data_IF_345251565852
#
_entry.id   IF_345251565852
#
_cell.length_a   1.000
_cell.length_b   1.000
_cell.length_c   1.000
_cell.angle_alpha   90.00
_cell.angle_beta   90.00
_cell.angle_gamma   90.00
#
_symmetry.space_group_name_H-M   'P 1'
#
loop_
_entity.id
_entity.type
_entity.pdbx_description
1 polymer ?
#
# COMPACT_ATOMS: atom_id res chain seq x y z
N UNK A 1 -9.80 9.66 5.91
CA UNK A 1 -10.70 8.63 5.19
C UNK A 1 -11.98 8.26 5.88
N UNK A 2 -11.22 7.86 7.42
CA UNK A 2 -11.86 7.42 8.18
C UNK A 2 -13.55 7.98 8.80
N UNK A 3 -13.17 9.10 8.73
CA UNK A 3 -14.95 10.29 8.75
C UNK A 3 -15.62 10.05 7.41
N UNK A 4 -14.95 9.60 6.31
CA UNK A 4 -16.19 9.25 5.31
C UNK A 4 -17.11 8.18 5.57
N UNK A 5 -17.17 7.49 6.62
CA UNK A 5 -17.76 6.30 6.82
C UNK A 5 -17.82 5.13 6.33
N UNK A 6 -16.28 4.84 6.37
CA UNK A 6 -16.07 3.41 5.56
C UNK A 6 -15.92 2.92 7.08
N UNK A 7 -16.15 1.79 6.62
CA UNK A 7 -16.40 0.65 7.68
C UNK A 7 -14.94 -0.28 8.12
N UNK A 8 -13.89 -0.37 7.08
CA UNK A 8 -12.76 -0.47 7.35
C UNK A 8 -12.00 0.31 5.76
N UNK A 9 -10.58 0.43 6.83
CA UNK A 9 -9.65 1.29 5.37
C UNK A 9 -8.47 0.10 5.65
N UNK A 10 -7.92 0.35 4.62
CA UNK A 10 -6.54 -1.08 3.89
C UNK A 10 -5.19 -0.10 3.72
N UNK A 11 -4.07 -0.13 4.10
CA UNK A 11 -3.52 1.16 3.71
C UNK A 11 -2.45 -0.31 2.80
N UNK A 12 -1.65 0.79 2.17
CA UNK A 12 -0.71 -0.45 1.51
C UNK A 12 -0.66 -0.39 -0.50
N UNK A 13 0.20 -0.88 -0.60
CA UNK A 13 0.79 -2.67 0.11
C UNK A 13 2.24 -1.65 0.34
N UNK A 14 2.64 -2.04 1.38
CA UNK A 14 3.96 -1.71 1.59
C UNK A 14 4.58 -3.11 1.85
N UNK A 15 6.34 -2.71 1.33
CA UNK A 15 7.40 -3.95 1.24
C UNK A 15 8.20 -3.52 2.64
N UNK A 16 9.46 -4.27 2.74
CA UNK A 16 10.28 -4.09 3.73
C UNK A 16 11.52 -2.88 3.22
N UNK A 17 11.83 -2.95 2.06
CA UNK A 17 12.65 -2.00 1.50
C UNK A 17 11.44 -0.61 0.59
N UNK A 18 11.86 0.49 0.39
CA UNK A 18 11.55 1.22 -0.13
C UNK A 18 11.87 0.62 -1.42
N UNK A 19 10.55 1.12 -2.78
CA UNK A 19 10.93 0.41 -4.16
C UNK A 19 9.79 1.45 -5.26
N UNK A 20 10.26 2.15 -6.13
CA UNK A 20 9.66 3.02 -6.83
C UNK A 20 8.14 2.49 -7.79
N UNK A 21 8.21 1.11 -7.73
CA UNK A 21 7.32 0.68 -8.73
C UNK A 21 7.79 0.52 -10.22
N UNK A 22 6.31 0.34 -11.13
CA UNK A 22 6.91 0.27 -12.26
C UNK A 22 7.62 1.48 -13.62
N UNK A 23 7.65 1.79 -14.29
CA UNK A 23 7.95 2.69 -15.10
C UNK A 23 6.86 3.36 -15.52
N UNK A 24 6.43 4.96 -15.52
CA UNK A 24 5.44 5.55 -15.77
C UNK A 24 5.59 5.33 -17.40
N UNK A 25 4.37 5.49 -17.99
CA UNK A 25 2.78 5.78 -17.67
C UNK A 25 2.55 4.26 -17.07
N UNK A 26 1.70 4.11 -16.02
CA UNK A 26 1.28 2.82 -15.37
C UNK A 26 0.16 3.65 -14.58
N UNK A 27 -0.45 4.00 -14.79
CA UNK A 27 -2.19 4.18 -14.91
C UNK A 27 -2.91 4.82 -15.60
N UNK A 28 -3.75 3.78 -16.60
CA UNK A 28 -4.78 4.40 -17.86
C UNK A 28 -6.38 4.19 -17.15
N UNK A 29 -6.67 5.70 -17.68
CA UNK A 29 -8.18 5.91 -17.18
C UNK A 29 -8.81 5.83 -18.50
N UNK A 30 -9.53 4.60 -18.27
CA UNK A 30 -10.89 4.23 -18.72
C UNK A 30 -12.68 4.88 -18.69
N UNK A 31 -12.16 5.96 -19.60
CA UNK A 31 -13.49 7.05 -19.72
C UNK A 31 -15.10 6.55 -19.92
N UNK A 32 -14.54 5.91 -21.03
CA UNK A 32 -16.09 5.56 -21.26
C UNK A 32 -16.29 3.95 -20.57
N UNK A 33 -15.78 3.55 -19.90
CA UNK A 33 -15.94 2.32 -19.29
C UNK A 33 -16.28 2.50 -17.43
N UNK A 34 -15.94 3.47 -17.53
CA UNK A 34 -15.96 4.07 -15.88
C UNK A 34 -15.13 3.38 -15.02
N UNK A 35 -14.02 2.67 -16.06
CA UNK A 35 -12.61 2.15 -14.87
C UNK A 35 -11.52 2.70 -15.08
N UNK A 36 -10.10 1.92 -14.23
CA UNK A 36 -9.13 2.46 -14.08
C UNK A 36 -8.19 1.22 -14.46
N UNK A 37 -7.10 1.34 -15.01
CA UNK A 37 -6.21 0.00 -15.41
C UNK A 37 -4.94 0.62 -14.90
N UNK A 38 -4.64 0.00 -13.75
CA UNK A 38 -2.75 -0.05 -12.96
C UNK A 38 -1.84 -1.04 -13.11
N UNK A 39 -0.78 -0.94 -13.57
CA UNK A 39 0.55 -1.44 -13.07
C UNK A 39 1.20 -0.54 -12.10
N UNK A 40 0.77 -0.42 -11.08
CA UNK A 40 1.74 0.68 -10.14
C UNK A 40 2.97 -0.17 -9.80
N UNK A 41 3.16 -1.37 -9.61
CA UNK A 41 4.68 -2.17 -9.01
C UNK A 41 4.35 -1.95 -7.86
N UNK A 42 3.95 -1.65 -7.09
CA UNK A 42 3.92 -1.61 -5.42
C UNK A 42 4.82 -0.20 -5.24
N UNK A 43 4.82 0.73 -5.52
CA UNK A 43 5.56 2.00 -5.30
C UNK A 43 5.74 2.59 -3.86
N UNK A 44 6.04 2.55 -2.94
CA UNK A 44 6.23 2.69 -1.37
C UNK A 44 7.44 3.10 -0.89
N UNK A 45 7.19 3.95 0.34
CA UNK A 45 8.63 4.28 0.70
C UNK A 45 8.87 3.19 1.50
N UNK A 46 8.79 1.95 1.94
CA UNK A 46 9.35 0.80 2.71
C UNK A 46 8.95 0.71 4.48
N UNK A 47 8.63 -0.12 5.13
CA UNK A 47 8.17 -0.78 6.19
C UNK A 47 8.90 -0.02 7.62
N UNK A 48 9.79 1.29 7.41
CA UNK A 48 10.06 1.90 8.44
C UNK A 48 9.30 2.67 8.41
N UNK A 49 9.01 3.87 7.16
CA UNK A 49 8.15 5.01 7.06
C UNK A 49 6.56 4.72 7.48
N UNK A 50 6.72 3.36 6.68
CA UNK A 50 4.64 3.03 6.68
C UNK A 50 4.97 2.69 8.55
N UNK A 51 5.65 2.33 9.06
CA UNK A 51 5.02 1.63 10.37
C UNK A 51 5.36 3.24 11.56
N UNK A 52 5.88 4.06 11.22
CA UNK A 52 6.31 5.31 11.43
C UNK A 52 4.79 5.94 11.43
N UNK A 53 4.02 6.20 9.97
CA UNK A 53 2.87 6.54 9.85
C UNK A 53 1.97 6.13 10.43
N UNK A 54 1.61 4.97 10.25
CA UNK A 54 0.45 3.94 10.75
C UNK A 54 0.34 3.90 12.73
N UNK A 55 1.70 4.79 13.07
CA UNK A 55 1.46 4.80 14.80
C UNK A 55 0.75 6.27 15.39
N UNK A 56 0.77 7.00 14.03
CA UNK A 56 -0.06 8.27 13.97
C UNK A 56 -1.63 8.02 14.49
N UNK A 57 -2.17 6.40 13.93
CA UNK A 57 -3.80 5.96 13.77
C UNK A 57 -3.65 5.90 15.35
N UNK A 58 -5.26 7.13 15.83
CA UNK A 58 -5.06 7.18 17.31
C UNK A 58 -6.09 5.66 18.11
N UNK A 59 -5.79 4.88 18.96
CA UNK A 59 -6.56 4.02 19.29
C UNK A 59 -7.98 4.32 19.67
N UNK A 60 -8.72 3.87 18.45
CA UNK A 60 -10.22 4.18 18.86
C UNK A 60 -10.79 4.91 17.44
N UNK A 61 -10.01 5.02 16.56
CA UNK A 61 -10.52 5.64 14.86
C UNK A 61 -11.65 4.95 14.64
N UNK A 62 -12.39 5.73 13.73
CA UNK A 62 -13.90 5.43 13.74
C UNK A 62 -14.32 4.27 12.86
N UNK A 63 -13.11 3.89 12.28
CA UNK A 63 -12.90 2.15 11.61
C UNK A 63 -11.84 1.38 12.10
N UNK A 64 -11.65 0.09 12.01
CA UNK A 64 -10.82 -0.56 11.96
C UNK A 64 -9.20 0.08 10.61
N UNK A 65 -8.46 0.13 10.90
CA UNK A 65 -7.14 -0.13 9.81
C UNK A 65 -6.32 -1.04 9.81
N UNK A 66 -6.22 -1.73 8.39
CA UNK A 66 -5.42 -3.39 8.12
C UNK A 66 -4.09 -2.76 7.00
N UNK A 67 -3.17 -3.48 7.12
CA UNK A 67 -2.20 -3.27 6.63
C UNK A 67 -2.03 -4.15 5.80
N UNK A 68 -1.98 -3.90 4.12
CA UNK A 68 -1.44 -4.88 3.23
C UNK A 68 0.03 -5.05 2.91
N UNK A 69 0.41 -6.21 3.10
CA UNK A 69 2.18 -6.34 2.37
C UNK A 69 2.18 -7.30 1.52
N UNK A 70 3.47 -6.74 1.01
CA UNK A 70 4.12 -7.91 0.20
C UNK A 70 5.62 -7.93 0.03
N UNK A 71 5.89 -8.82 -0.98
CA UNK A 71 7.52 -8.88 -0.92
C UNK A 71 8.25 -7.93 -1.96
N UNK A 72 9.79 -7.63 -1.57
CA UNK A 72 10.20 -6.72 -2.79
C UNK A 72 10.46 -7.57 -3.91
N UNK A 73 10.16 -6.60 -5.08
CA UNK A 73 10.28 -6.89 -6.25
C UNK A 73 11.90 -7.03 -6.28
N UNK A 74 12.86 -6.95 -6.00
CA UNK A 74 14.16 -7.32 -6.39
C UNK A 74 14.57 -8.26 -5.03
N UNK A 75 13.63 -8.88 -4.16
CA UNK A 75 14.10 -10.23 -2.96
C UNK A 75 14.49 -11.39 -3.79
N UNK A 76 15.21 -12.06 -3.39
CA UNK A 76 15.73 -13.06 -3.16
C UNK A 76 15.38 -14.40 -2.32
N UNK A 77 14.55 -13.71 -1.03
CA UNK A 77 13.93 -14.52 0.42
C UNK A 77 12.34 -13.95 0.25
N UNK A 78 11.47 -13.47 -0.87
CA UNK A 78 10.10 -13.53 -0.39
C UNK A 78 9.49 -14.12 0.69
N UNK A 79 10.01 -15.20 1.27
CA UNK A 79 9.13 -15.53 2.20
C UNK A 79 9.87 -14.71 3.84
N UNK A 80 11.07 -14.08 4.17
CA UNK A 80 11.63 -13.60 4.60
C UNK A 80 11.24 -11.94 4.49
N UNK A 81 10.79 -12.08 3.31
CA UNK A 81 10.18 -10.01 3.43
C UNK A 81 8.60 -10.18 3.98
N UNK A 82 7.90 -11.37 4.49
CA UNK A 82 6.73 -11.65 5.27
C UNK A 82 7.03 -11.63 6.38
N UNK A 83 8.01 -11.98 6.79
CA UNK A 83 8.34 -12.02 8.21
C UNK A 83 9.19 -10.54 8.92
N UNK A 84 9.24 -10.27 7.86
CA UNK A 84 10.10 -8.75 8.72
C UNK A 84 9.05 -7.97 9.27
#
# INVERSE_FOLDING_TARGET
MARFGFGLLECGTVTPRPQPGNPKPRVFRLTEDHGVINRLGFNNHGLDYFTRRLRRVPPGAACPVGANVGANKSSEDFIADYEA
#
